data_IF_994416675610
#
_entry.id   IF_994416675610
#
_cell.length_a   1.000
_cell.length_b   1.000
_cell.length_c   1.000
_cell.angle_alpha   90.00
_cell.angle_beta   90.00
_cell.angle_gamma   90.00
#
_symmetry.space_group_name_H-M   'P 1'
#
loop_
_entity.id
_entity.type
_entity.pdbx_description
1 polymer ?
#
# COMPACT_ATOMS: atom_id res chain seq x y z
N UNK A 1 -7.85 -102.65 31.37
CA UNK A 1 -6.31 -101.72 30.73
C UNK A 1 -7.17 -100.36 30.45
N UNK A 2 -7.06 -99.48 31.01
CA UNK A 2 -7.36 -98.13 30.52
C UNK A 2 -6.44 -97.22 30.73
N UNK A 3 -6.03 -96.04 29.51
CA UNK A 3 -5.20 -95.15 29.93
C UNK A 3 -5.79 -94.32 30.48
N UNK A 4 -5.86 -92.90 31.17
CA UNK A 4 -6.13 -91.71 30.93
C UNK A 4 -5.33 -90.87 30.32
N UNK A 5 -5.68 -89.89 29.54
CA UNK A 5 -4.78 -88.78 28.78
C UNK A 5 -5.58 -87.23 29.67
N UNK A 6 -4.46 -86.89 30.30
CA UNK A 6 -4.80 -85.07 30.47
C UNK A 6 -4.64 -84.45 29.58
N UNK A 7 -5.89 -83.38 29.83
CA UNK A 7 -5.87 -82.30 29.47
C UNK A 7 -5.37 -81.40 29.93
N UNK A 8 -4.42 -80.57 29.14
CA UNK A 8 -3.91 -79.34 29.58
C UNK A 8 -4.34 -78.28 29.01
N UNK A 9 -5.50 -76.83 29.19
CA UNK A 9 -5.82 -76.17 28.99
C UNK A 9 -5.03 -75.07 29.14
N UNK A 10 -4.60 -74.66 27.65
CA UNK A 10 -3.82 -73.53 27.53
C UNK A 10 -4.70 -72.11 27.77
N UNK A 11 -4.40 -71.37 28.61
CA UNK A 11 -4.90 -69.90 28.02
C UNK A 11 -4.37 -69.10 27.74
N UNK A 12 -5.24 -68.78 26.28
CA UNK A 12 -4.60 -67.82 25.53
C UNK A 12 -5.28 -66.12 25.87
N UNK A 13 -4.18 -65.52 26.56
CA UNK A 13 -4.50 -64.08 27.26
C UNK A 13 -4.62 -62.99 25.59
N UNK A 14 -5.50 -62.64 25.28
CA UNK A 14 -6.08 -61.83 23.99
C UNK A 14 -5.80 -60.51 24.64
N UNK A 15 -4.10 -60.15 24.00
CA UNK A 15 -3.95 -58.25 24.25
C UNK A 15 -4.90 -57.66 23.02
N UNK A 16 -5.95 -57.16 23.49
CA UNK A 16 -6.60 -56.32 22.63
C UNK A 16 -5.36 -55.20 22.51
N UNK A 17 -4.64 -54.35 21.87
CA UNK A 17 -4.35 -53.09 21.17
C UNK A 17 -5.30 -52.35 20.67
N UNK A 18 -5.80 -51.47 21.62
CA UNK A 18 -6.08 -50.40 21.20
C UNK A 18 -5.51 -48.92 20.74
N UNK A 19 -6.03 -49.18 19.14
CA UNK A 19 -5.05 -48.14 18.46
C UNK A 19 -5.69 -46.64 18.24
N UNK A 20 -5.19 -46.19 19.09
CA UNK A 20 -5.95 -44.99 19.04
C UNK A 20 -5.45 -43.65 17.77
N UNK A 21 -6.18 -43.80 16.61
CA UNK A 21 -6.36 -42.89 15.75
C UNK A 21 -6.74 -41.95 16.25
N UNK A 22 -5.29 -41.29 16.52
CA UNK A 22 -5.04 -39.78 16.70
C UNK A 22 -5.49 -38.74 14.91
N UNK A 23 -6.62 -38.24 15.81
CA UNK A 23 -7.06 -37.16 14.39
C UNK A 23 -6.03 -36.15 14.66
N UNK A 24 -5.10 -36.24 13.81
CA UNK A 24 -4.46 -34.92 13.50
C UNK A 24 -4.99 -34.10 12.76
N UNK A 25 -6.22 -33.21 13.28
CA UNK A 25 -6.75 -32.43 12.13
C UNK A 25 -5.97 -30.92 11.57
N UNK A 26 -5.54 -31.53 10.95
CA UNK A 26 -4.86 -30.67 9.56
C UNK A 26 -5.80 -29.00 9.72
N UNK A 27 -5.59 -28.46 10.92
CA UNK A 27 -5.66 -27.17 10.83
C UNK A 27 -5.70 -25.74 9.65
N UNK A 28 -6.56 -26.25 8.27
CA UNK A 28 -5.93 -25.88 7.16
C UNK A 28 -5.86 -24.18 7.46
N UNK A 29 -4.70 -23.36 7.98
CA UNK A 29 -5.20 -21.83 7.70
C UNK A 29 -5.72 -21.69 6.63
N UNK A 30 -7.07 -21.36 6.71
CA UNK A 30 -7.92 -20.02 5.37
C UNK A 30 -6.74 -19.22 5.28
N UNK A 31 -6.65 -19.04 3.72
CA UNK A 31 -6.38 -17.89 3.45
C UNK A 31 -6.90 -16.46 3.84
N UNK A 32 -6.74 -15.62 4.57
CA UNK A 32 -8.17 -14.77 5.06
C UNK A 32 -8.07 -13.88 3.88
N UNK A 33 -9.04 -14.09 3.59
CA UNK A 33 -10.16 -13.47 2.51
C UNK A 33 -10.09 -12.19 2.14
N UNK A 34 -9.52 -11.22 1.50
CA UNK A 34 -9.89 -10.08 1.36
C UNK A 34 -11.04 -9.20 1.15
N UNK A 35 -11.77 -7.81 2.34
CA UNK A 35 -12.97 -7.79 2.65
C UNK A 35 -12.63 -6.25 1.86
N UNK A 36 -14.11 -5.51 1.30
CA UNK A 36 -13.84 -4.26 1.08
C UNK A 36 -14.20 -4.31 -0.50
N UNK A 37 -14.42 -3.10 -1.31
CA UNK A 37 -14.88 -3.06 -2.63
C UNK A 37 -13.38 -2.43 -3.13
N UNK A 38 -12.90 -3.42 -3.95
CA UNK A 38 -11.35 -3.43 -4.75
C UNK A 38 -11.41 -4.45 -5.74
N UNK A 39 -10.49 -3.97 -6.84
CA UNK A 39 -10.16 -4.76 -7.95
C UNK A 39 -8.84 -5.31 -8.15
N UNK A 40 -9.24 -6.67 -7.88
CA UNK A 40 -7.13 -7.07 -8.20
C UNK A 40 -6.59 -7.22 -9.70
N UNK A 41 -5.92 -6.37 -9.83
CA UNK A 41 -5.07 -6.43 -11.24
C UNK A 41 -3.94 -7.69 -11.06
N UNK A 42 -4.44 -8.16 -11.98
CA UNK A 42 -3.84 -9.57 -12.32
C UNK A 42 -2.41 -9.16 -13.16
N UNK A 43 -2.30 -8.52 -13.54
CA UNK A 43 -1.40 -8.25 -14.35
C UNK A 43 -0.10 -7.43 -13.76
N UNK A 44 -0.26 -6.85 -13.12
CA UNK A 44 -0.03 -6.08 -11.86
C UNK A 44 1.10 -7.28 -10.63
N UNK A 45 2.59 -7.04 -10.39
CA UNK A 45 3.04 -7.09 -8.85
C UNK A 45 2.78 -6.99 -7.76
N UNK A 46 2.25 -7.66 -6.87
CA UNK A 46 2.26 -7.14 -5.72
C UNK A 46 3.04 -7.32 -5.37
N UNK A 47 3.73 -5.57 -4.36
CA UNK A 47 4.85 -5.00 -3.57
C UNK A 47 4.65 -5.40 -2.14
N UNK A 48 3.68 -6.60 -1.94
CA UNK A 48 3.17 -6.77 -0.59
C UNK A 48 4.18 -6.77 0.73
N UNK A 49 4.23 -6.49 1.79
CA UNK A 49 5.20 -6.82 2.95
C UNK A 49 4.72 -7.49 4.36
N UNK A 50 5.11 -8.48 4.35
CA UNK A 50 4.12 -8.86 6.00
C UNK A 50 4.60 -7.65 7.02
N UNK A 51 3.12 -7.63 7.57
CA UNK A 51 2.96 -6.49 8.38
C UNK A 51 3.05 -4.95 8.47
N UNK A 52 3.03 -4.02 7.17
CA UNK A 52 2.93 -3.62 6.15
C UNK A 52 1.76 -3.63 5.36
N UNK A 53 1.22 -2.43 4.80
CA UNK A 53 0.64 -2.00 3.67
C UNK A 53 1.09 -0.59 2.98
N UNK A 54 1.69 -0.75 1.37
CA UNK A 54 2.04 0.08 0.72
C UNK A 54 0.76 0.70 0.38
N UNK A 55 0.62 2.00 0.48
CA UNK A 55 -0.83 3.27 -0.29
C UNK A 55 -0.04 3.97 -1.24
N UNK A 56 -0.16 3.82 -2.63
CA UNK A 56 -0.11 4.43 -3.49
C UNK A 56 -1.17 5.36 -4.12
N UNK A 57 -1.34 6.24 -4.07
CA UNK A 57 -2.21 7.28 -4.67
C UNK A 57 -1.63 7.86 -6.15
N UNK A 58 -2.14 7.59 -6.87
CA UNK A 58 -2.28 8.38 -8.24
C UNK A 58 -3.14 9.94 -8.13
N UNK A 59 -2.62 11.20 -7.94
CA UNK A 59 -2.82 12.15 -7.40
C UNK A 59 -2.10 13.23 -8.52
N UNK A 60 -3.47 14.62 -8.87
CA UNK A 60 -3.21 15.45 -9.04
C UNK A 60 -3.32 16.86 -8.40
N UNK A 61 -1.81 17.29 -8.30
CA UNK A 61 -1.48 18.54 -7.50
C UNK A 61 -2.77 19.69 -7.31
N UNK A 62 -3.56 19.51 -8.50
CA UNK A 62 -4.44 20.72 -9.10
C UNK A 62 -5.78 20.38 -9.20
N UNK A 63 -5.99 18.94 -7.99
CA UNK A 63 -7.30 18.24 -7.91
C UNK A 63 -8.00 18.52 -6.83
N UNK A 64 -9.21 19.16 -6.75
CA UNK A 64 -9.32 19.26 -5.32
C UNK A 64 -9.95 18.27 -4.13
N UNK A 65 -10.24 17.34 -4.91
CA UNK A 65 -10.48 15.81 -4.75
C UNK A 65 -9.17 14.98 -4.13
N UNK A 66 -8.25 15.43 -4.69
CA UNK A 66 -6.52 15.03 -3.88
C UNK A 66 -6.42 16.26 -2.50
N UNK A 67 -6.09 17.12 -3.17
CA UNK A 67 -6.48 18.02 -1.54
C UNK A 67 -6.59 17.05 -0.39
N UNK A 68 -8.58 17.04 -0.88
CA UNK A 68 -9.07 16.74 0.36
C UNK A 68 -9.06 15.54 0.85
N UNK A 69 -8.82 14.12 -0.25
CA UNK A 69 -8.16 12.89 0.59
C UNK A 69 -7.08 12.74 1.18
N UNK A 70 -5.52 13.99 0.74
CA UNK A 70 -4.39 13.83 1.12
C UNK A 70 -4.50 14.48 3.04
N UNK A 71 -5.59 15.66 3.54
CA UNK A 71 -5.55 16.00 4.19
C UNK A 71 -6.57 15.46 4.96
N UNK A 72 -7.58 15.14 4.63
CA UNK A 72 -8.91 14.55 5.58
C UNK A 72 -8.38 12.37 5.69
N UNK A 73 -8.65 12.69 4.56
CA UNK A 73 -8.77 10.67 4.32
C UNK A 73 -7.02 9.70 4.64
N UNK A 74 -6.07 10.41 4.04
CA UNK A 74 -4.69 9.82 4.65
C UNK A 74 -4.72 10.07 5.66
N UNK A 75 -5.18 11.20 6.39
CA UNK A 75 -4.53 11.70 7.98
C UNK A 75 -5.29 10.09 8.75
N UNK A 76 -6.92 10.01 8.57
CA UNK A 76 -7.47 9.14 9.44
C UNK A 76 -6.40 7.96 9.02
N UNK A 77 -6.31 7.60 8.23
CA UNK A 77 -5.21 6.12 7.76
C UNK A 77 -4.04 6.03 8.31
N UNK A 78 -3.46 7.31 8.53
CA UNK A 78 -2.39 7.29 9.09
C UNK A 78 -1.73 7.21 10.76
N UNK A 79 -3.23 7.81 10.99
CA UNK A 79 -3.44 7.80 12.52
C UNK A 79 -4.01 6.46 13.19
N UNK A 80 -4.33 5.77 11.97
CA UNK A 80 -5.17 4.27 12.59
C UNK A 80 -3.74 3.17 12.91
N UNK A 81 -3.33 3.62 11.53
CA UNK A 81 -2.53 2.11 10.99
C UNK A 81 -1.00 2.83 11.54
N UNK A 82 -0.22 3.34 11.53
CA UNK A 82 1.05 4.38 11.96
C UNK A 82 2.02 3.90 10.84
N UNK A 83 2.78 3.07 11.66
CA UNK A 83 3.69 2.45 10.70
C UNK A 83 3.75 1.36 10.19
N UNK A 84 2.33 0.98 10.40
CA UNK A 84 1.93 0.03 9.34
C UNK A 84 1.41 0.44 7.85
N UNK A 85 1.35 1.70 7.76
CA UNK A 85 1.17 2.33 6.84
C UNK A 85 2.19 2.73 5.98
N UNK A 86 2.67 2.61 4.78
CA UNK A 86 3.66 3.34 3.76
C UNK A 86 2.71 3.96 2.59
N UNK A 87 2.57 5.43 2.92
CA UNK A 87 1.76 6.61 1.86
C UNK A 87 2.86 6.96 0.91
N UNK A 88 2.78 6.39 -0.41
CA UNK A 88 3.47 7.12 -1.50
C UNK A 88 2.30 7.93 -2.36
N UNK A 89 3.06 9.42 -3.11
CA UNK A 89 2.29 9.96 -4.51
C UNK A 89 2.61 9.45 -5.35
N UNK A 90 2.06 9.07 -7.00
CA UNK A 90 2.67 9.00 -8.12
C UNK A 90 2.18 10.41 -8.58
N UNK A 91 2.55 11.10 -9.10
CA UNK A 91 1.89 12.43 -9.72
C UNK A 91 1.23 12.04 -11.44
N UNK A 92 0.23 12.58 -11.23
CA UNK A 92 -1.25 11.71 -12.79
C UNK A 92 -2.09 12.70 -12.67
N UNK A 93 -1.32 13.82 -13.22
CA UNK A 93 -2.27 14.84 -14.22
C UNK A 93 -3.04 14.84 -14.85
N UNK A 94 -5.16 15.42 -14.79
CA UNK A 94 -5.73 14.35 -15.08
C UNK A 94 -6.44 15.99 -15.46
N UNK A 95 -5.73 17.10 -15.31
CA UNK A 95 -6.14 18.43 -15.74
C UNK A 95 -5.36 18.98 -17.01
N UNK A 96 -5.47 19.39 -17.75
CA UNK A 96 -5.25 19.65 -19.14
C UNK A 96 -4.19 20.81 -18.85
N UNK A 97 -2.97 21.41 -19.30
CA UNK A 97 -2.74 22.36 -19.66
C UNK A 97 -1.83 22.88 -18.36
N UNK A 98 -1.98 22.16 -17.66
CA UNK A 98 -0.85 22.48 -16.04
C UNK A 98 0.48 21.50 -16.48
N UNK A 99 1.57 22.41 -15.82
CA UNK A 99 2.89 22.62 -15.89
C UNK A 99 3.50 21.16 -14.83
N UNK A 100 4.39 20.15 -15.17
CA UNK A 100 4.70 19.39 -14.68
C UNK A 100 5.64 19.53 -13.25
N UNK A 101 6.11 20.52 -12.91
CA UNK A 101 6.99 21.96 -12.11
C UNK A 101 6.50 21.29 -10.91
N UNK A 102 5.35 21.01 -10.33
CA UNK A 102 4.88 20.68 -9.40
C UNK A 102 5.22 19.04 -9.01
N UNK A 103 4.87 18.37 -9.59
CA UNK A 103 5.09 16.94 -9.97
C UNK A 103 6.99 16.94 -9.66
N UNK A 104 7.79 17.69 -10.36
CA UNK A 104 9.50 17.21 -10.05
C UNK A 104 9.39 18.09 -9.10
N UNK A 105 9.04 18.89 -8.52
CA UNK A 105 9.48 19.35 -7.08
C UNK A 105 9.47 17.95 -6.12
N UNK A 106 8.42 17.53 -6.46
CA UNK A 106 7.46 16.73 -5.18
C UNK A 106 8.46 15.11 -5.50
N UNK A 107 8.64 14.77 -6.75
CA UNK A 107 10.23 13.79 -6.93
C UNK A 107 11.22 14.31 -6.32
N UNK A 108 11.70 15.41 -6.65
CA UNK A 108 13.30 15.74 -6.26
C UNK A 108 13.23 15.54 -4.62
N UNK A 109 11.66 16.25 -3.62
CA UNK A 109 12.17 16.30 -2.37
C UNK A 109 11.95 14.90 -1.54
N UNK A 110 10.96 13.96 -2.54
CA UNK A 110 11.52 12.12 -2.43
C UNK A 110 12.65 11.85 -2.21
N UNK A 111 13.55 12.19 -2.91
CA UNK A 111 15.31 12.10 -3.12
C UNK A 111 15.47 12.59 -1.97
N UNK A 112 14.96 13.87 -1.83
CA UNK A 112 15.90 14.02 -0.12
C UNK A 112 15.29 14.08 1.17
N UNK A 113 14.52 13.13 0.79
CA UNK A 113 13.67 12.23 2.36
C UNK A 113 12.39 13.86 2.70
N UNK A 114 11.92 14.22 2.20
CA UNK A 114 11.18 15.42 2.58
C UNK A 114 9.76 15.40 1.43
N UNK A 115 9.73 14.18 1.02
CA UNK A 115 8.53 13.88 -0.06
C UNK A 115 7.13 14.23 0.98
N UNK A 116 6.72 14.03 1.37
CA UNK A 116 5.72 14.10 2.51
C UNK A 116 5.04 15.90 2.96
N UNK A 117 6.09 16.62 3.33
CA UNK A 117 5.95 17.54 3.42
C UNK A 117 6.07 18.62 2.15
N UNK A 118 6.79 18.16 1.39
CA UNK A 118 6.66 18.76 -0.39
C UNK A 118 4.99 18.65 -0.40
N UNK A 119 4.92 17.39 -0.45
CA UNK A 119 2.96 17.27 -0.89
C UNK A 119 2.46 18.10 0.24
N UNK A 120 2.62 18.30 0.88
CA UNK A 120 1.28 18.95 2.02
C UNK A 120 1.29 20.53 1.42
N UNK A 121 2.86 20.76 1.12
CA UNK A 121 3.40 22.45 1.09
C UNK A 121 2.55 22.78 -0.20
N UNK A 122 3.02 22.22 -1.17
CA UNK A 122 2.49 22.23 -2.70
C UNK A 122 0.86 22.07 -2.95
N UNK A 123 0.04 21.15 -2.01
CA UNK A 123 -0.77 21.28 -2.03
C UNK A 123 -1.96 22.31 -1.03
N UNK A 124 -1.22 22.76 -0.16
CA UNK A 124 -1.80 24.14 0.41
C UNK A 124 -1.29 25.23 -0.25
N UNK A 125 -0.29 25.19 -1.23
CA UNK A 125 -0.10 26.87 -2.10
C UNK A 125 -0.54 26.64 -2.88
N UNK A 126 -1.53 25.74 -3.52
CA UNK A 126 -2.31 25.55 -4.72
C UNK A 126 -3.71 25.47 -4.13
N UNK A 127 -4.64 24.91 -3.65
CA UNK A 127 -5.79 24.93 -2.69
C UNK A 127 -5.99 26.22 -1.95
N UNK A 128 -5.53 26.40 -0.99
CA UNK A 128 -5.54 27.01 0.21
C UNK A 128 -4.96 28.83 -0.21
N UNK A 129 -3.41 29.17 -0.48
CA UNK A 129 -3.66 30.32 -0.83
C UNK A 129 -3.22 30.45 -2.22
N UNK A 130 -3.68 29.53 -2.65
CA UNK A 130 -4.64 30.07 -4.16
C UNK A 130 -3.37 30.58 -5.31
N UNK A 131 -1.99 30.31 -4.84
CA UNK A 131 -0.62 30.52 -5.35
C UNK A 131 -0.22 29.18 -6.59
N UNK A 132 0.27 29.82 -7.88
CA UNK A 132 0.84 28.92 -8.86
C UNK A 132 2.07 28.61 -8.32
N UNK A 133 2.39 27.58 -8.67
CA UNK A 133 4.13 26.59 -8.13
C UNK A 133 4.95 26.82 -9.48
N UNK A 134 4.48 27.83 -10.42
CA UNK A 134 5.85 27.95 -11.81
C UNK A 134 6.71 29.56 -11.35
N UNK A 135 6.62 30.22 -10.40
CA UNK A 135 7.64 30.75 -10.70
C UNK A 135 8.72 30.13 -9.45
N UNK A 136 9.42 31.02 -9.41
CA UNK A 136 10.86 30.42 -8.84
C UNK A 136 11.01 31.04 -7.43
N UNK A 137 10.86 32.16 -7.27
CA UNK A 137 10.49 32.29 -5.93
C UNK A 137 9.88 31.93 -5.28
N UNK A 138 8.69 31.41 -5.66
CA UNK A 138 7.50 30.66 -5.21
C UNK A 138 8.04 29.58 -4.74
N UNK A 139 8.84 28.12 -5.67
CA UNK A 139 9.48 27.52 -5.50
C UNK A 139 10.75 27.23 -4.25
N UNK A 140 11.24 28.47 -4.30
CA UNK A 140 12.23 28.42 -3.45
C UNK A 140 11.97 29.05 -2.17
N UNK A 141 10.67 29.35 -1.64
CA UNK A 141 9.61 29.59 -1.13
C UNK A 141 9.52 28.28 0.34
N UNK A 142 9.37 27.55 -0.71
CA UNK A 142 8.75 25.90 -0.30
C UNK A 142 9.69 24.86 0.34
N UNK A 143 10.65 25.24 -1.22
CA UNK A 143 11.82 24.34 -0.52
C UNK A 143 12.36 24.35 0.80
N UNK A 144 12.72 25.82 1.06
CA UNK A 144 13.12 26.58 2.87
C UNK A 144 12.02 26.20 3.54
N UNK A 145 10.78 26.13 3.02
CA UNK A 145 9.59 25.81 4.39
C UNK A 145 9.74 24.26 4.83
N UNK A 146 9.92 23.25 3.58
CA UNK A 146 10.07 21.98 4.00
C UNK A 146 11.46 21.36 4.66
N UNK A 147 12.30 22.69 4.67
CA UNK A 147 13.68 22.69 5.27
C UNK A 147 14.72 21.77 4.30
N UNK A 148 14.80 22.20 3.27
CA UNK A 148 15.61 21.78 1.85
C UNK A 148 16.44 23.02 1.25
N UNK A 149 18.05 22.51 1.30
CA UNK A 149 18.67 23.71 0.63
C UNK A 149 18.18 24.14 -1.00
N UNK A 150 17.65 25.49 -1.21
CA UNK A 150 17.69 25.49 -2.80
C UNK A 150 18.30 25.10 -3.70
N UNK A 151 19.29 25.86 -3.66
CA UNK A 151 20.64 25.36 -4.35
C UNK A 151 21.05 23.83 -4.44
N UNK A 152 20.79 22.87 -4.11
CA UNK A 152 20.83 21.72 -3.91
C UNK A 152 19.76 20.59 -4.57
N UNK A 153 18.69 21.90 -4.59
CA UNK A 153 17.60 21.11 -4.23
C UNK A 153 17.40 21.46 -6.68
N UNK A 154 17.38 22.62 -6.98
CA UNK A 154 17.50 23.16 -8.03
C UNK A 154 18.79 22.45 -9.00
N UNK A 155 19.42 21.57 -8.15
CA UNK A 155 20.72 20.94 -9.17
C UNK A 155 20.09 19.94 -9.13
N UNK A 156 19.49 18.95 -8.62
CA UNK A 156 18.71 18.04 -8.10
C UNK A 156 17.57 17.85 -9.61
N UNK A 157 16.62 19.10 -9.51
CA UNK A 157 15.41 19.05 -10.59
C UNK A 157 16.11 19.39 -12.09
N UNK A 158 17.75 19.86 -11.89
CA UNK A 158 18.35 20.23 -13.52
C UNK A 158 18.83 18.55 -13.77
N UNK A 159 19.25 17.64 -12.91
CA UNK A 159 19.40 16.58 -13.25
C UNK A 159 18.57 15.06 -13.88
N UNK A 160 17.17 16.01 -14.50
CA UNK A 160 16.19 14.98 -15.39
C UNK A 160 15.71 14.40 -14.38
N UNK A 161 16.10 13.01 -13.69
CA UNK A 161 15.98 12.44 -12.54
C UNK A 161 14.75 12.22 -11.68
N UNK A 162 14.42 13.88 -11.34
CA UNK A 162 12.66 14.04 -10.92
C UNK A 162 11.56 13.70 -12.13
N UNK A 163 12.11 14.42 -13.43
CA UNK A 163 11.15 14.53 -14.46
C UNK A 163 10.99 13.62 -14.89
N UNK A 164 12.03 12.18 -15.02
CA UNK A 164 12.27 10.95 -15.52
C UNK A 164 10.94 9.78 -14.43
N UNK A 165 11.20 10.27 -12.84
CA UNK A 165 10.44 9.61 -11.91
C UNK A 165 8.83 9.93 -12.19
N UNK A 166 8.64 11.34 -12.41
CA UNK A 166 6.97 11.63 -12.88
C UNK A 166 6.83 10.65 -14.01
N UNK A 167 7.49 10.83 -15.17
CA UNK A 167 7.20 10.50 -16.00
C UNK A 167 6.64 8.74 -16.27
N UNK A 168 7.93 8.22 -15.49
CA UNK A 168 8.03 6.56 -15.51
C UNK A 168 6.12 5.94 -14.29
N UNK A 169 6.12 6.65 -13.17
CA UNK A 169 4.95 6.90 -12.67
C UNK A 169 3.56 7.08 -13.73
N UNK A 170 3.83 8.34 -14.34
CA UNK A 170 2.68 8.45 -15.24
C UNK A 170 2.15 7.59 -16.09
N UNK A 171 3.64 6.64 -16.97
CA UNK A 171 3.53 5.35 -17.56
C UNK A 171 2.82 4.42 -16.99
N UNK A 172 2.59 4.08 -15.31
CA UNK A 172 2.37 3.05 -14.74
C UNK A 172 0.98 3.19 -14.32
N UNK A 173 0.52 4.99 -14.31
CA UNK A 173 -1.09 5.00 -14.60
C UNK A 173 -1.38 4.73 -15.63
N UNK A 174 -1.29 4.81 -16.92
CA UNK A 174 -1.74 5.17 -18.38
C UNK A 174 -1.72 3.19 -18.14
N UNK A 175 -0.94 2.61 -17.80
CA UNK A 175 -0.77 1.10 -17.66
C UNK A 175 -2.11 0.21 -17.15
N UNK A 176 -1.97 0.85 -15.87
CA UNK A 176 -3.44 0.58 -15.03
C UNK A 176 -4.57 1.28 -15.38
N UNK A 177 -4.92 1.99 -16.71
CA UNK A 177 -6.13 2.46 -16.67
C UNK A 177 -6.83 3.27 -15.76
N UNK A 178 -5.71 4.29 -15.24
CA UNK A 178 -5.94 4.92 -14.54
C UNK A 178 -6.85 6.19 -14.98
N UNK A 179 -8.01 6.63 -14.85
CA UNK A 179 -9.13 7.64 -15.30
C UNK A 179 -9.37 8.78 -14.45
N UNK A 180 -9.74 8.73 -13.42
CA UNK A 180 -9.65 9.87 -12.47
C UNK A 180 -8.71 9.87 -10.97
N UNK A 181 -8.50 11.00 -10.32
CA UNK A 181 -8.03 11.18 -9.54
C UNK A 181 -8.38 11.97 -8.26
N UNK A 182 -8.65 11.61 -6.85
CA UNK A 182 -7.32 9.98 -6.56
C UNK A 182 -7.95 8.97 -7.14
N UNK A 183 -6.79 7.64 -7.48
CA UNK A 183 -7.17 6.56 -7.49
C UNK A 183 -6.17 6.13 -6.62
N UNK A 184 -6.23 5.04 -5.90
CA UNK A 184 -5.65 4.32 -4.67
C UNK A 184 -5.31 2.59 -4.95
N UNK A 185 -4.21 2.90 -4.72
CA UNK A 185 -3.67 1.23 -4.91
C UNK A 185 -2.88 0.78 -3.99
N UNK A 186 -3.72 -0.37 -2.95
CA UNK A 186 -2.74 -1.24 -2.17
C UNK A 186 -1.72 -2.22 -3.08
N UNK A 187 -0.68 -2.33 -1.99
CA UNK A 187 0.54 -3.25 -2.35
C UNK A 187 1.05 -3.53 -3.83
N UNK A 188 0.51 -2.58 -4.47
CA UNK A 188 0.74 -2.40 -6.33
C UNK A 188 -0.34 -2.88 -7.20
N UNK A 189 -0.84 -3.49 -6.56
CA UNK A 189 -1.92 -4.22 -6.94
C UNK A 189 -3.52 -5.01 -7.05
N UNK A 190 -3.86 -4.21 -5.77
CA UNK A 190 -5.22 -3.72 -5.13
C UNK A 190 -5.71 -2.72 -5.69
N UNK A 191 -6.40 -2.75 -6.08
CA UNK A 191 -6.89 -1.17 -6.85
C UNK A 191 -8.15 -1.01 -6.38
N UNK A 192 -8.34 0.27 -5.34
CA UNK A 192 -9.11 0.48 -4.78
C UNK A 192 -10.42 1.17 -5.60
N UNK A 193 -11.68 0.99 -4.88
CA UNK A 193 -12.98 1.16 -5.82
C UNK A 193 -13.72 2.15 -5.15
N UNK A 194 -13.72 2.26 -4.10
CA UNK A 194 -13.91 3.19 -3.09
C UNK A 194 -13.28 3.59 -2.57
N UNK A 195 -12.36 4.99 -2.12
CA UNK A 195 -11.41 5.67 -1.69
C UNK A 195 -11.77 6.20 -0.41
N UNK A 196 -13.33 6.04 0.21
CA UNK A 196 -13.26 6.39 1.52
C UNK A 196 -12.59 5.85 2.61
N UNK A 197 -12.44 6.44 3.66
CA UNK A 197 -11.77 5.97 4.76
C UNK A 197 -12.46 4.97 5.22
N UNK A 198 -13.42 4.15 5.49
CA UNK A 198 -14.28 3.13 6.01
C UNK A 198 -14.01 1.79 4.91
N UNK A 199 -14.14 1.63 3.74
CA UNK A 199 -13.53 0.80 2.77
C UNK A 199 -12.21 0.77 2.88
N UNK A 200 -11.30 2.18 2.95
CA UNK A 200 -9.68 1.61 3.05
C UNK A 200 -9.18 0.85 4.03
N UNK A 201 -9.88 1.21 5.36
CA UNK A 201 -9.56 0.61 6.51
C UNK A 201 -10.37 -0.61 6.69
N UNK A 202 -11.04 -0.80 6.38
CA UNK A 202 -11.48 -2.79 6.10
C UNK A 202 -10.61 -3.74 4.80
N UNK A 203 -10.22 -3.01 4.06
CA UNK A 203 -9.22 -3.72 3.00
C UNK A 203 -7.85 -3.63 3.62
N UNK A 204 -7.56 -2.69 4.24
CA UNK A 204 -5.84 -2.35 4.81
C UNK A 204 -5.73 -3.55 5.94
N UNK A 205 -6.89 -3.53 7.18
CA UNK A 205 -7.05 -4.98 8.01
C UNK A 205 -7.70 -5.86 7.59
N UNK A 206 -7.78 -6.65 6.81
CA UNK A 206 -7.55 -7.39 5.84
C UNK A 206 -6.52 -7.83 5.21
N UNK A 207 -5.77 -7.26 4.29
CA UNK A 207 -4.37 -7.23 3.84
C UNK A 207 -3.18 -7.76 5.30
N UNK A 208 -3.67 -6.74 6.68
CA UNK A 208 -2.80 -7.19 7.83
C UNK A 208 -3.08 -8.39 8.60
N UNK A 209 -4.28 -8.71 8.68
CA UNK A 209 -5.06 -10.06 9.42
C UNK A 209 -4.30 -11.28 8.56
N UNK A 210 -4.35 -10.83 6.77
CA UNK A 210 -3.82 -12.40 6.05
C UNK A 210 -2.41 -12.24 6.36
N UNK A 211 -1.36 -12.11 6.95
CA UNK A 211 -0.31 -11.80 6.70
C UNK A 211 0.27 -13.07 7.85
N UNK A 212 -0.52 -13.90 8.69
CA UNK A 212 -0.21 -14.87 9.13
C UNK A 212 -0.57 -16.17 8.27
N UNK A 213 -1.21 -16.26 6.73
CA UNK A 213 -2.06 -16.70 6.48
C UNK A 213 -1.25 -17.15 4.40
N UNK A 214 -0.21 -15.77 4.74
CA UNK A 214 0.54 -15.94 3.31
C UNK A 214 1.88 -16.12 3.84
N UNK A 215 2.10 -17.60 4.17
CA UNK A 215 3.27 -18.34 3.95
C UNK A 215 3.40 -19.20 2.68
#
# INVERSE_FOLDING_TARGET
MAKRRGWRGSLLMGLMAVAALGFVGTAQAGKAELKGNFQVLSDEKSTHKPGKVQLTEFADFYCPHCHRFDGEGLAILEKEFGNKLEAVMVGYPVIPGKLPTAFDMYEQAKTMGKGAEMKRAVFRTIHKDKIGIIDKAIREVLIREVGLDPAAFEEGLASAKPAKAFEDGRKWGDRIKIQQTPTVLLDGNIKVEQIDPENLKLIIHSILDGDGTRK
#
